data_IF_291490647877
#
_entry.id   IF_291490647877
#
_cell.length_a   1.000
_cell.length_b   1.000
_cell.length_c   1.000
_cell.angle_alpha   90.00
_cell.angle_beta   90.00
_cell.angle_gamma   90.00
#
_symmetry.space_group_name_H-M   'P 1'
#
loop_
_entity.id
_entity.type
_entity.pdbx_description
1 polymer ?
#
# COMPACT_ATOMS: atom_id res chain seq x y z
N UNK A 1 10.05 1.23 -17.30
CA UNK A 1 9.73 2.65 -15.99
C UNK A 1 10.62 2.19 -15.43
N UNK A 2 11.70 2.96 -14.92
CA UNK A 2 12.69 3.04 -13.70
C UNK A 2 11.40 3.71 -12.40
N UNK A 3 11.61 2.74 -11.49
CA UNK A 3 11.30 3.19 -9.89
C UNK A 3 12.23 4.01 -9.15
N UNK A 4 11.38 4.93 -9.05
CA UNK A 4 12.03 6.34 -8.16
C UNK A 4 12.00 6.23 -7.11
N UNK A 5 12.77 5.28 -6.43
CA UNK A 5 12.68 5.62 -4.68
C UNK A 5 12.98 6.56 -4.20
N UNK A 6 12.26 7.14 -3.76
CA UNK A 6 12.39 8.67 -3.10
C UNK A 6 12.70 7.91 -1.30
N UNK A 7 13.82 8.40 -1.24
CA UNK A 7 14.61 8.29 -0.33
C UNK A 7 13.36 8.56 0.83
N UNK A 8 13.34 7.94 2.06
CA UNK A 8 12.57 8.68 3.57
C UNK A 8 13.81 9.06 4.15
N UNK A 9 13.15 10.47 4.52
CA UNK A 9 14.32 10.94 5.60
C UNK A 9 13.94 10.78 6.86
N UNK A 10 14.97 9.69 7.27
CA UNK A 10 15.01 9.77 8.65
C UNK A 10 15.54 10.90 9.16
N UNK A 11 14.58 11.11 10.36
CA UNK A 11 15.41 11.98 11.23
C UNK A 11 15.75 11.23 12.04
N UNK A 12 17.27 11.71 12.57
CA UNK A 12 18.40 11.07 13.53
C UNK A 12 18.09 11.12 14.40
N UNK A 13 17.50 10.49 14.93
CA UNK A 13 17.34 9.78 16.54
C UNK A 13 18.76 8.87 16.84
N UNK A 14 19.60 10.14 17.69
CA UNK A 14 21.17 9.47 18.33
C UNK A 14 20.75 9.26 19.61
N UNK A 15 19.79 7.73 19.75
CA UNK A 15 19.99 7.26 21.42
C UNK A 15 20.02 6.11 20.80
N UNK A 16 20.75 4.79 21.50
CA UNK A 16 20.76 3.81 21.25
C UNK A 16 19.61 3.27 22.05
N UNK A 17 18.25 3.24 21.28
CA UNK A 17 16.82 2.45 21.06
C UNK A 17 17.50 0.91 22.02
N UNK A 18 17.45 0.58 22.68
CA UNK A 18 17.32 -1.03 23.71
C UNK A 18 15.84 -1.27 23.42
N UNK A 19 15.70 -2.10 22.92
CA UNK A 19 14.18 -2.65 23.11
C UNK A 19 13.15 -2.18 22.70
N UNK A 20 12.92 -1.56 21.75
CA UNK A 20 12.00 -0.58 21.02
C UNK A 20 10.72 -1.29 20.34
N UNK A 21 9.73 -1.42 20.20
CA UNK A 21 8.58 -2.08 19.64
C UNK A 21 8.34 -1.03 18.87
N UNK A 22 7.99 -1.17 17.45
CA UNK A 22 7.41 -0.26 16.77
C UNK A 22 6.09 -1.22 16.29
N UNK A 23 4.92 -0.75 16.28
CA UNK A 23 3.71 -1.58 15.58
C UNK A 23 3.42 -1.10 14.46
N UNK A 24 3.38 -2.15 13.17
CA UNK A 24 2.44 -1.61 12.14
C UNK A 24 1.43 -2.23 11.51
N UNK A 25 0.05 -1.54 11.03
CA UNK A 25 -0.60 -1.90 11.12
C UNK A 25 -1.33 -1.70 9.69
N UNK A 26 -2.30 -2.28 9.16
CA UNK A 26 -3.36 -2.05 8.00
C UNK A 26 -3.17 -2.62 6.20
N UNK A 27 -3.20 -2.27 5.53
CA UNK A 27 -3.47 -3.05 4.38
C UNK A 27 -2.27 -3.83 3.86
N UNK A 28 -3.05 -5.08 3.89
CA UNK A 28 -2.76 -6.45 3.51
C UNK A 28 -1.93 -6.38 2.26
N UNK A 29 -2.48 -5.81 0.97
CA UNK A 29 -1.35 -5.51 -0.52
C UNK A 29 -0.20 -5.16 -0.29
N UNK A 30 0.21 -4.54 1.25
CA UNK A 30 1.65 -3.57 1.74
C UNK A 30 2.05 -4.78 2.68
N UNK A 31 1.86 -5.51 3.35
CA UNK A 31 2.46 -6.88 3.90
C UNK A 31 3.61 -7.25 4.03
N UNK A 32 3.39 -7.53 2.10
CA UNK A 32 5.13 -8.53 2.24
C UNK A 32 5.86 -7.37 1.86
N UNK A 33 6.06 -6.47 1.11
CA UNK A 33 6.99 -4.93 1.18
C UNK A 33 7.11 -4.70 2.49
N UNK A 34 6.31 -4.91 3.30
CA UNK A 34 6.50 -4.50 5.08
C UNK A 34 7.46 -5.20 5.70
N UNK A 35 7.38 -6.75 5.67
CA UNK A 35 8.30 -7.96 6.06
C UNK A 35 9.26 -7.44 5.46
N UNK A 36 9.91 -7.41 3.63
CA UNK A 36 10.86 -7.22 3.87
C UNK A 36 12.00 -6.06 3.95
N UNK A 37 11.24 -5.07 4.46
CA UNK A 37 11.34 -3.93 4.98
C UNK A 37 11.52 -4.35 6.36
N UNK A 38 11.33 -4.89 7.54
CA UNK A 38 11.37 -5.28 8.61
C UNK A 38 12.39 -6.54 8.62
N UNK A 39 12.51 -6.97 7.65
CA UNK A 39 13.97 -7.78 7.67
C UNK A 39 15.19 -7.05 7.32
N UNK A 40 15.25 -6.20 6.78
CA UNK A 40 16.09 -5.06 6.09
C UNK A 40 16.80 -4.65 7.34
N UNK A 41 15.72 -3.93 7.97
CA UNK A 41 15.82 -2.80 9.44
C UNK A 41 16.36 -3.95 10.51
N UNK A 42 15.63 -4.88 11.17
CA UNK A 42 16.63 -5.55 12.08
C UNK A 42 18.08 -6.29 11.67
N UNK A 43 18.05 -6.54 10.88
CA UNK A 43 19.29 -6.65 10.39
C UNK A 43 20.76 -5.25 10.57
N UNK A 44 19.92 -3.98 10.90
CA UNK A 44 20.94 -3.26 10.95
C UNK A 44 20.75 -3.06 12.48
N UNK A 45 19.22 -3.20 13.23
CA UNK A 45 19.00 -2.87 14.25
C UNK A 45 18.08 -4.07 15.01
N UNK A 46 19.10 -5.15 15.75
CA UNK A 46 18.80 -6.23 16.37
C UNK A 46 18.06 -5.78 17.44
N UNK A 47 17.80 -5.35 18.36
CA UNK A 47 16.96 -4.66 19.48
C UNK A 47 16.06 -4.08 19.04
N UNK A 48 15.44 -4.03 17.98
CA UNK A 48 14.13 -3.37 17.60
C UNK A 48 13.27 -4.37 17.73
N UNK A 49 11.98 -5.01 18.12
CA UNK A 49 10.93 -5.50 17.73
C UNK A 49 9.84 -5.10 16.82
N UNK A 50 9.59 -5.38 15.44
CA UNK A 50 8.37 -5.23 14.70
C UNK A 50 8.01 -5.63 14.61
N UNK A 51 6.29 -5.80 14.81
CA UNK A 51 5.24 -6.05 14.81
C UNK A 51 4.84 -6.20 13.69
N UNK A 52 4.08 -6.50 12.54
CA UNK A 52 3.02 -6.35 11.43
C UNK A 52 1.48 -7.09 11.76
N UNK A 53 0.66 -6.30 11.98
CA UNK A 53 -0.66 -6.75 11.93
C UNK A 53 -1.37 -5.99 10.72
N UNK A 54 -1.48 -7.55 9.73
CA UNK A 54 -2.75 -7.08 8.80
C UNK A 54 -4.17 -6.97 9.10
N UNK A 55 -4.41 -5.73 8.24
CA UNK A 55 -6.07 -5.59 7.95
C UNK A 55 -6.13 -5.11 6.56
N UNK A 56 -6.94 -3.56 6.52
CA UNK A 56 -7.45 -2.82 5.38
C UNK A 56 -6.68 -1.84 5.94
N UNK A 57 -6.89 -0.61 4.92
CA UNK A 57 -6.27 0.55 4.96
C UNK A 57 -6.69 1.44 5.75
N UNK A 58 -8.13 1.17 6.14
CA UNK A 58 -8.99 2.43 6.79
C UNK A 58 -8.60 1.56 8.24
N UNK A 59 -8.74 0.87 8.33
CA UNK A 59 -8.60 -0.10 10.17
C UNK A 59 -7.19 0.50 10.30
N UNK A 60 -5.67 0.22 9.30
CA UNK A 60 -4.59 0.90 9.71
C UNK A 60 -4.32 2.50 10.44
N UNK A 61 -4.95 3.15 9.29
CA UNK A 61 -5.59 4.70 9.89
C UNK A 61 -6.16 4.85 11.13
N UNK A 62 -7.18 4.10 11.40
CA UNK A 62 -7.84 4.26 12.93
C UNK A 62 -6.92 3.68 13.76
N UNK A 63 -5.93 2.73 13.75
CA UNK A 63 -4.97 2.19 14.56
C UNK A 63 -4.49 3.20 14.87
N UNK A 64 -3.46 4.02 13.60
CA UNK A 64 -2.47 5.07 14.05
C UNK A 64 -3.47 6.51 15.06
N UNK A 65 -4.26 6.27 14.65
CA UNK A 65 -5.10 7.20 15.46
C UNK A 65 -5.51 7.34 16.72
N UNK A 66 -5.62 5.99 17.10
CA UNK A 66 -5.92 5.42 18.57
C UNK A 66 -4.69 5.22 19.46
N UNK A 67 -3.67 5.51 18.57
CA UNK A 67 -2.49 5.05 19.24
C UNK A 67 -2.36 3.42 19.61
N UNK A 68 -3.05 2.85 18.74
CA UNK A 68 -2.49 1.44 18.97
C UNK A 68 -1.39 0.94 18.03
N UNK A 69 -1.54 1.64 16.71
CA UNK A 69 -0.30 1.48 16.12
C UNK A 69 1.22 2.51 15.83
N UNK A 70 2.19 2.48 15.62
CA UNK A 70 2.92 3.55 15.19
C UNK A 70 3.18 3.93 13.59
N UNK A 71 2.83 2.75 12.22
CA UNK A 71 2.66 2.95 11.07
C UNK A 71 1.53 2.37 10.94
N UNK A 72 1.07 3.25 10.36
CA UNK A 72 -0.78 2.91 9.39
C UNK A 72 0.01 2.18 7.93
N UNK A 73 -0.04 1.10 7.56
CA UNK A 73 0.40 0.90 6.25
C UNK A 73 -1.30 0.68 5.17
N UNK A 74 -1.63 1.77 4.56
CA UNK A 74 -2.24 1.89 3.40
C UNK A 74 -2.20 1.85 1.65
N UNK A 75 -2.58 1.20 0.92
CA UNK A 75 -3.07 1.21 -0.34
C UNK A 75 -3.26 2.15 -1.27
N UNK A 76 -4.28 2.83 -0.71
CA UNK A 76 -4.92 3.95 -1.39
C UNK A 76 -3.95 5.68 -0.72
N UNK A 77 -4.40 6.52 -1.31
CA UNK A 77 -4.77 8.13 -1.17
C UNK A 77 -5.13 8.50 0.30
N UNK A 78 -4.48 9.11 1.27
CA UNK A 78 -5.27 9.48 2.29
C UNK A 78 -6.01 10.51 1.79
N UNK A 79 -7.81 10.41 2.81
CA UNK A 79 -9.02 11.49 2.11
C UNK A 79 -8.40 13.05 2.87
N UNK A 80 -8.85 14.15 2.63
CA UNK A 80 -8.58 15.16 3.07
C UNK A 80 -8.67 15.26 4.56
N UNK A 81 -9.78 14.79 5.10
CA UNK A 81 -10.31 14.30 6.43
C UNK A 81 -9.35 13.28 7.50
N UNK A 82 -8.53 12.88 6.37
CA UNK A 82 -7.27 11.71 7.36
C UNK A 82 -6.29 12.58 7.52
N UNK A 83 -5.90 13.19 6.42
CA UNK A 83 -5.42 14.39 6.84
C UNK A 83 -4.74 15.27 7.44
N UNK A 84 -6.00 16.08 7.83
CA UNK A 84 -6.61 17.03 8.58
C UNK A 84 -6.37 16.51 10.26
N UNK A 85 -6.15 15.31 10.62
CA UNK A 85 -5.88 14.87 11.88
C UNK A 85 -4.22 14.68 12.35
N UNK A 86 -3.04 15.75 11.09
CA UNK A 86 -1.96 15.65 11.54
C UNK A 86 -1.54 14.34 11.21
N UNK A 87 -1.77 13.34 10.52
CA UNK A 87 -1.29 11.96 9.81
C UNK A 87 -0.20 12.79 8.95
N UNK A 88 1.14 12.15 9.09
CA UNK A 88 2.13 12.46 7.87
C UNK A 88 1.85 11.11 6.84
N UNK A 89 1.85 11.41 4.94
CA UNK A 89 1.58 10.20 4.62
C UNK A 89 3.26 10.71 3.77
N UNK A 90 3.64 9.01 3.85
CA UNK A 90 4.98 8.92 2.95
C UNK A 90 4.61 7.58 2.20
N UNK A 91 4.96 8.29 0.76
CA UNK A 91 5.42 6.82 -0.42
C UNK A 91 6.03 5.99 -0.35
N UNK A 92 5.97 4.91 -0.17
CA UNK A 92 6.90 3.65 -0.02
C UNK A 92 7.33 2.78 -1.74
N UNK A 93 5.84 2.92 -2.25
CA UNK A 93 5.96 2.47 -3.57
C UNK A 93 5.20 2.95 -4.01
N UNK A 94 4.92 2.57 -5.80
CA UNK A 94 3.86 2.94 -6.79
C UNK A 94 3.83 1.86 -7.08
N UNK A 95 1.85 0.70 -6.90
CA UNK A 95 1.92 0.02 -7.76
C UNK A 95 1.21 0.34 -9.13
N UNK A 96 1.31 -1.00 -9.89
CA UNK A 96 0.24 -1.13 -11.36
C UNK A 96 -0.63 -2.28 -10.99
N UNK A 97 -2.12 -1.94 -11.66
CA UNK A 97 -2.88 -2.83 -11.39
C UNK A 97 -2.89 -2.92 -13.09
N UNK A 98 -2.55 -4.46 -13.71
CA UNK A 98 -2.71 -4.71 -15.20
C UNK A 98 -4.08 -6.08 -14.99
N UNK A 99 -4.96 -5.32 -15.72
CA UNK A 99 -6.04 -6.15 -16.01
C UNK A 99 -5.80 -7.43 -17.33
N UNK A 100 -5.53 -8.70 -16.59
CA UNK A 100 -5.35 -9.75 -17.56
C UNK A 100 -6.87 -10.63 -18.43
N UNK A 101 -6.57 -11.04 -19.19
CA UNK A 101 -7.27 -11.92 -20.25
C UNK A 101 -6.94 -13.15 -20.28
N UNK A 102 -7.50 -14.07 -20.80
CA UNK A 102 -7.34 -15.79 -21.05
C UNK A 102 -6.17 -15.10 -22.60
N UNK A 103 -5.46 -15.89 -22.40
CA UNK A 103 -4.23 -16.28 -23.50
C UNK A 103 -4.73 -15.84 -25.00
N UNK A 104 -5.96 -16.96 -25.05
CA UNK A 104 -6.84 -17.42 -26.52
C UNK A 104 -7.57 -16.13 -26.79
N UNK A 105 -8.06 -15.11 -25.90
CA UNK A 105 -8.83 -14.39 -25.96
C UNK A 105 -7.95 -13.24 -27.20
N UNK A 106 -8.68 -12.92 -28.02
CA UNK A 106 -8.62 -11.82 -29.04
C UNK A 106 -8.43 -10.28 -28.79
N UNK A 107 -8.66 -9.81 -27.02
CA UNK A 107 -8.98 -8.57 -27.20
C UNK A 107 -7.31 -8.14 -26.50
N UNK A 108 -6.76 -7.66 -27.14
CA UNK A 108 -5.26 -7.35 -27.27
C UNK A 108 -5.08 -5.70 -26.61
N UNK A 109 -5.75 -5.33 -26.38
CA UNK A 109 -5.74 -3.49 -25.55
C UNK A 109 -7.75 -3.08 -25.29
N UNK A 110 -7.86 -2.26 -24.40
CA UNK A 110 -9.09 -2.04 -23.51
C UNK A 110 -8.88 -0.34 -23.35
N UNK A 111 -9.87 0.33 -23.34
CA UNK A 111 -9.77 1.85 -22.64
C UNK A 111 -10.07 1.63 -21.26
N UNK A 112 -9.87 2.40 -20.39
CA UNK A 112 -10.37 2.68 -19.40
C UNK A 112 -11.65 2.61 -19.08
N UNK A 113 -12.43 3.28 -20.69
CA UNK A 113 -13.50 3.54 -20.41
C UNK A 113 -14.21 2.40 -20.48
N UNK A 114 -13.95 1.31 -21.61
CA UNK A 114 -14.62 -0.33 -21.50
C UNK A 114 -14.21 -1.30 -20.76
N UNK A 115 -13.12 -0.72 -19.73
CA UNK A 115 -12.48 -1.44 -18.75
C UNK A 115 -13.81 -1.29 -17.47
N UNK A 116 -14.48 0.15 -17.43
CA UNK A 116 -15.04 0.22 -16.71
C UNK A 116 -16.69 -0.14 -16.63
N UNK A 117 -16.42 -0.07 -18.30
CA UNK A 117 -17.87 -0.91 -18.55
C UNK A 117 -18.38 -2.12 -18.73
N UNK A 118 -17.66 -2.84 -18.55
CA UNK A 118 -17.23 -4.38 -17.99
C UNK A 118 -17.23 -4.36 -16.77
N UNK A 119 -16.68 -4.06 -16.31
CA UNK A 119 -16.87 -4.34 -14.61
C UNK A 119 -18.14 -3.74 -13.82
N UNK A 120 -18.63 -2.66 -14.52
CA UNK A 120 -19.83 -2.45 -13.88
C UNK A 120 -21.18 -2.62 -14.36
N UNK A 121 -20.91 -4.11 -15.43
CA UNK A 121 -21.67 -4.87 -16.65
C UNK A 121 -22.48 -4.02 -17.17
N UNK A 122 -22.47 -2.84 -17.75
CA UNK A 122 -23.17 -2.43 -18.72
C UNK A 122 -22.58 -3.32 -19.96
N UNK A 123 -21.56 -3.86 -20.30
CA UNK A 123 -21.22 -4.50 -20.98
C UNK A 123 -20.77 -5.92 -20.95
N UNK A 124 -21.67 -7.15 -21.30
CA UNK A 124 -21.28 -8.42 -20.89
C UNK A 124 -20.75 -9.41 -21.99
N UNK A 125 -21.08 -8.35 -23.21
CA UNK A 125 -20.49 -9.54 -24.22
C UNK A 125 -19.10 -9.11 -24.86
N UNK A 126 -17.57 -9.45 -25.13
CA UNK A 126 -17.09 -8.95 -25.51
C UNK A 126 -17.43 -8.49 -27.16
N UNK A 127 -18.57 -9.00 -27.96
CA UNK A 127 -18.89 -8.48 -29.53
C UNK A 127 -19.23 -7.06 -28.93
N UNK A 128 -19.79 -6.60 -28.19
CA UNK A 128 -20.60 -5.42 -27.95
C UNK A 128 -19.24 -4.10 -27.02
N UNK A 129 -18.56 -4.63 -26.99
CA UNK A 129 -17.09 -3.32 -27.12
C UNK A 129 -16.95 -2.23 -27.82
N UNK A 130 -17.34 -1.40 -27.77
CA UNK A 130 -16.92 -0.30 -28.58
C UNK A 130 -18.04 0.24 -29.87
N UNK A 131 -19.25 -0.45 -29.28
CA UNK A 131 -20.64 0.09 -30.25
C UNK A 131 -21.02 1.04 -29.41
#
# INVERSE_FOLDING_TARGET
IPLDVKKVASKKLSGKIQNAKIVVAGSSSITPLMEKLKEAYKAQNPSVNIEILQSDSTTGINSVLQGIADIGMVSRELKESELSTGLKAEVLAIDGLAVIVNPQSKITSLSKEQVKEIFSGKVTKWEDLGK
#
